data_IF_487828784176
#
_entry.id   IF_487828784176
#
_cell.length_a   1.000
_cell.length_b   1.000
_cell.length_c   1.000
_cell.angle_alpha   90.00
_cell.angle_beta   90.00
_cell.angle_gamma   90.00
#
_symmetry.space_group_name_H-M   'P 1'
#
loop_
_entity.id
_entity.type
_entity.pdbx_description
1 polymer ?
#
# COMPACT_ATOMS: atom_id res chain seq x y z
N UNK A 1 -3.72 3.47 -8.54
CA UNK A 1 -3.53 3.32 -6.81
C UNK A 1 -2.64 3.76 -5.96
N UNK A 2 -2.43 4.81 -5.41
CA UNK A 2 -1.12 5.56 -5.54
C UNK A 2 -1.78 5.28 -3.73
N UNK A 3 -0.45 4.93 -3.05
CA UNK A 3 -0.08 5.06 -1.67
C UNK A 3 0.25 6.58 -1.52
N UNK A 4 -0.58 7.45 -1.18
CA UNK A 4 -0.38 8.81 -0.95
C UNK A 4 -0.34 8.61 0.57
N UNK A 5 0.94 8.70 1.17
CA UNK A 5 1.05 9.03 2.83
C UNK A 5 0.55 10.59 3.20
N UNK A 6 -0.67 11.03 2.79
CA UNK A 6 -0.59 12.15 2.97
C UNK A 6 -2.03 12.60 3.15
N UNK A 7 -3.18 12.61 4.01
CA UNK A 7 -4.40 13.41 3.60
C UNK A 7 -4.55 14.84 2.86
N UNK A 8 -4.60 15.09 1.75
CA UNK A 8 -4.81 15.65 0.49
C UNK A 8 -6.30 15.29 0.36
N UNK A 9 -6.91 16.38 0.35
CA UNK A 9 -8.19 16.22 -0.72
C UNK A 9 -8.49 16.55 -1.88
N UNK A 10 -9.43 15.96 -2.57
CA UNK A 10 -10.02 16.12 -4.29
C UNK A 10 -9.01 16.64 -5.20
N UNK A 11 -8.36 16.16 -6.05
CA UNK A 11 -8.10 16.92 -7.31
C UNK A 11 -8.67 15.68 -8.41
N UNK A 12 -9.57 16.30 -9.20
CA UNK A 12 -10.32 15.41 -10.78
C UNK A 12 -9.46 14.57 -11.45
N UNK A 13 -10.08 13.70 -11.91
CA UNK A 13 -9.79 12.60 -12.67
C UNK A 13 -9.45 13.53 -13.93
N UNK A 14 -7.82 13.23 -14.59
CA UNK A 14 -7.52 12.99 -16.01
C UNK A 14 -6.71 12.46 -16.35
N UNK A 15 -6.66 11.74 -17.63
CA UNK A 15 -5.89 10.94 -18.02
C UNK A 15 -4.22 10.70 -18.22
N UNK A 16 -3.38 11.39 -16.93
CA UNK A 16 -2.46 11.28 -16.72
C UNK A 16 -1.76 11.92 -15.81
N UNK A 17 -2.26 11.02 -14.99
CA UNK A 17 -1.78 10.77 -13.73
C UNK A 17 -0.16 10.99 -13.36
N UNK A 18 0.17 12.43 -13.69
CA UNK A 18 2.02 12.90 -13.34
C UNK A 18 1.23 13.37 -12.21
N UNK A 19 2.16 13.15 -11.02
CA UNK A 19 2.48 13.94 -9.89
C UNK A 19 2.56 15.52 -10.91
N UNK A 20 1.83 16.66 -9.76
CA UNK A 20 2.17 18.43 -10.56
C UNK A 20 3.35 18.15 -9.94
N UNK A 21 4.23 18.84 -11.35
CA UNK A 21 5.62 18.96 -10.90
C UNK A 21 6.93 17.30 -10.72
N UNK A 22 5.78 16.24 -10.90
CA UNK A 22 6.43 14.96 -10.24
C UNK A 22 7.38 14.78 -11.91
N UNK A 23 9.09 14.90 -11.15
CA UNK A 23 10.08 13.96 -12.14
C UNK A 23 10.05 12.42 -12.23
N UNK A 24 9.25 11.87 -13.42
CA UNK A 24 9.12 10.63 -13.54
C UNK A 24 10.93 10.33 -13.89
N UNK A 25 11.20 9.62 -12.33
CA UNK A 25 12.91 9.18 -12.56
C UNK A 25 12.53 7.66 -13.16
N UNK A 26 12.62 6.44 -14.09
CA UNK A 26 12.56 5.40 -14.18
C UNK A 26 13.73 4.82 -13.59
N UNK A 27 13.40 4.83 -12.21
CA UNK A 27 14.58 4.38 -11.23
C UNK A 27 13.87 3.22 -10.81
N UNK A 28 14.15 1.56 -11.50
CA UNK A 28 13.92 0.47 -10.69
C UNK A 28 14.83 0.44 -9.20
N UNK A 29 14.24 1.09 -8.01
CA UNK A 29 14.61 0.79 -6.90
C UNK A 29 15.32 -0.30 -6.45
N UNK A 30 16.59 -0.07 -6.00
CA UNK A 30 17.68 -0.74 -5.60
C UNK A 30 16.95 -1.55 -4.23
N UNK A 31 17.26 -3.29 -4.33
CA UNK A 31 16.80 -3.89 -3.43
C UNK A 31 16.70 -3.17 -1.58
N UNK A 32 15.82 -2.96 -1.18
CA UNK A 32 16.18 -1.77 0.16
C UNK A 32 16.08 -0.63 0.50
N UNK A 33 15.65 -0.26 -0.89
CA UNK A 33 15.68 1.10 -1.06
C UNK A 33 14.49 1.75 -0.48
N UNK A 34 13.43 1.17 -0.33
CA UNK A 34 11.73 1.41 0.08
C UNK A 34 11.24 0.36 0.50
N UNK A 35 12.03 0.25 1.64
CA UNK A 35 12.00 -1.32 2.98
C UNK A 35 10.89 -1.42 3.61
N UNK A 36 9.77 -0.39 3.30
CA UNK A 36 8.20 -0.70 4.15
C UNK A 36 6.94 -0.82 3.13
N UNK A 37 7.81 -1.05 2.13
CA UNK A 37 6.97 -1.14 0.78
C UNK A 37 6.35 -2.69 0.86
N UNK A 38 5.19 -2.27 0.83
CA UNK A 38 4.02 -4.06 0.95
C UNK A 38 3.26 -3.80 -0.37
N UNK A 39 3.36 -5.78 -1.00
CA UNK A 39 2.32 -5.83 -1.96
C UNK A 39 1.10 -6.53 -1.23
N UNK A 40 0.07 -6.20 -1.59
CA UNK A 40 -1.42 -7.17 -0.91
C UNK A 40 -1.53 -7.55 -2.48
N UNK A 41 -1.97 -8.93 -2.15
CA UNK A 41 -1.99 -10.15 -3.24
C UNK A 41 -3.06 -11.10 -2.92
N UNK A 42 -3.78 -11.53 -3.81
CA UNK A 42 -4.36 -12.42 -3.45
C UNK A 42 -4.63 -13.56 -4.23
N UNK A 43 -5.02 -15.07 -3.30
CA UNK A 43 -4.38 -16.65 -3.56
C UNK A 43 -5.33 -16.95 -4.28
N UNK A 44 -5.68 -17.00 -5.56
CA UNK A 44 -7.02 -17.49 -6.51
C UNK A 44 -5.97 -18.51 -7.64
N UNK A 45 -6.71 -20.13 -7.38
CA UNK A 45 -6.12 -21.21 -8.54
C UNK A 45 -4.76 -21.19 -8.28
N UNK A 46 -3.97 -21.44 -6.82
CA UNK A 46 -2.92 -21.48 -6.55
C UNK A 46 -1.49 -20.45 -6.62
N UNK A 47 -1.98 -19.60 -7.39
CA UNK A 47 -1.59 -18.42 -8.05
C UNK A 47 -1.94 -16.78 -6.81
N UNK A 48 -0.50 -15.91 -6.53
CA UNK A 48 -1.00 -14.71 -6.63
C UNK A 48 -0.99 -13.73 -7.04
N UNK A 49 -2.35 -12.60 -6.42
CA UNK A 49 -2.00 -12.06 -7.84
C UNK A 49 -2.26 -10.73 -6.95
N UNK A 50 -0.83 -9.77 -7.31
CA UNK A 50 -0.96 -8.64 -6.24
C UNK A 50 -1.73 -7.77 -7.27
N UNK A 51 -2.64 -7.16 -6.14
CA UNK A 51 -4.09 -6.05 -6.50
C UNK A 51 -3.46 -4.83 -5.68
N UNK A 52 -2.77 -4.66 -4.77
CA UNK A 52 -2.59 -3.63 -3.77
C UNK A 52 -1.19 -3.06 -3.39
N UNK A 53 -1.18 -1.92 -2.85
CA UNK A 53 -0.02 -1.64 -1.83
C UNK A 53 -0.41 -1.42 -0.59
N UNK A 54 0.57 -1.11 0.20
CA UNK A 54 0.61 -0.64 1.72
C UNK A 54 1.86 -0.63 2.21
N UNK A 55 1.96 0.21 2.87
CA UNK A 55 3.49 0.73 3.90
C UNK A 55 3.25 -0.28 5.46
N UNK A 56 4.63 -0.67 5.75
CA UNK A 56 4.41 -1.74 6.77
C UNK A 56 4.97 -0.66 8.13
N UNK A 57 3.60 -0.88 9.15
CA UNK A 57 4.01 0.53 10.29
C UNK A 57 4.50 0.10 11.58
N UNK A 58 4.30 -1.76 11.68
CA UNK A 58 4.52 -2.43 12.82
C UNK A 58 4.75 -3.92 12.19
N UNK A 59 5.80 -4.65 12.78
CA UNK A 59 6.18 -6.28 12.11
C UNK A 59 4.88 -7.29 11.56
N UNK A 60 3.36 -6.50 12.15
CA UNK A 60 2.32 -7.00 12.47
C UNK A 60 1.28 -6.55 11.60
N UNK A 61 1.93 -5.22 11.09
CA UNK A 61 0.47 -4.15 10.80
C UNK A 61 0.78 -3.78 9.83
N UNK A 62 0.16 -3.99 8.45
CA UNK A 62 0.14 -3.02 7.51
C UNK A 62 -0.77 -1.97 7.35
N UNK A 63 -0.39 -0.53 7.18
CA UNK A 63 -1.34 0.89 6.36
C UNK A 63 -1.57 0.63 4.79
N UNK A 64 -3.09 0.86 4.81
CA UNK A 64 -3.51 0.39 3.10
C UNK A 64 -4.39 1.61 2.82
N UNK A 65 -5.16 1.51 2.30
CA UNK A 65 -6.53 2.56 1.59
C UNK A 65 -7.42 1.12 1.60
N UNK A 66 -8.73 1.59 2.88
CA UNK A 66 -10.02 1.14 3.00
C UNK A 66 -10.58 0.45 1.60
N UNK A 67 -10.53 0.62 0.10
CA UNK A 67 -11.21 0.37 -0.79
C UNK A 67 -10.22 -0.90 -1.44
N UNK A 68 -8.93 -1.03 -0.57
CA UNK A 68 -8.20 -2.10 -1.13
C UNK A 68 -8.58 -2.87 -0.12
N UNK A 69 -9.87 -3.22 0.38
CA UNK A 69 -10.33 -4.10 1.73
C UNK A 69 -11.49 -4.89 1.12
N UNK A 70 -11.97 -4.34 0.45
CA UNK A 70 -13.60 -4.51 -0.45
C UNK A 70 -13.48 -4.98 -1.76
N UNK A 71 -14.75 -5.20 -2.28
CA UNK A 71 -15.05 -5.04 -3.91
C UNK A 71 -16.38 -4.51 -3.52
N UNK A 72 -16.78 -3.61 -4.34
CA UNK A 72 -18.48 -2.96 -4.30
C UNK A 72 -19.11 -3.05 -2.91
N UNK A 73 -18.24 -2.92 -1.88
CA UNK A 73 -19.06 -2.58 -0.78
C UNK A 73 -18.47 -3.46 0.34
N UNK A 74 -18.65 -4.79 -0.11
CA UNK A 74 -18.36 -6.68 0.12
C UNK A 74 -16.71 -6.64 0.39
N UNK A 75 -16.19 -7.13 2.21
CA UNK A 75 -14.65 -6.90 1.94
C UNK A 75 -14.57 -8.20 1.98
N UNK A 76 -13.29 -8.35 1.44
CA UNK A 76 -12.30 -9.32 0.83
C UNK A 76 -11.90 -10.20 2.06
N UNK A 77 -12.26 -12.29 1.85
CA UNK A 77 -12.49 -12.83 2.72
C UNK A 77 -10.88 -12.66 3.22
N UNK A 78 -10.13 -12.09 4.29
CA UNK A 78 -8.98 -12.43 4.91
C UNK A 78 -8.04 -13.29 4.41
N UNK A 79 -8.45 -15.14 4.51
CA UNK A 79 -7.84 -15.74 4.58
C UNK A 79 -7.46 -16.54 2.98
N UNK A 80 -7.73 -15.33 1.89
CA UNK A 80 -7.43 -15.00 0.39
C UNK A 80 -6.09 -14.32 0.38
N UNK A 81 -6.09 -13.31 1.70
CA UNK A 81 -5.12 -12.14 1.33
C UNK A 81 -3.49 -12.62 1.93
N UNK A 82 -2.45 -12.07 1.08
CA UNK A 82 -1.74 -12.33 1.52
C UNK A 82 -0.84 -10.44 1.42
N UNK A 83 0.41 -10.71 2.14
CA UNK A 83 1.39 -9.03 2.37
C UNK A 83 2.51 -10.04 1.78
N UNK A 84 2.88 -9.33 0.90
CA UNK A 84 4.98 -9.56 0.94
C UNK A 84 5.21 -8.29 1.02
N UNK A 85 6.55 -8.75 1.60
CA UNK A 85 7.81 -7.33 2.00
C UNK A 85 8.73 -7.58 1.51
N UNK A 86 9.70 -6.88 1.51
CA UNK A 86 11.18 -6.68 0.93
C UNK A 86 11.58 -7.49 0.05
N UNK A 87 10.96 -7.10 -0.86
CA UNK A 87 11.35 -7.40 -2.47
C UNK A 87 11.06 -6.39 -3.18
N UNK A 88 11.67 -6.56 -4.49
CA UNK A 88 11.43 -5.63 -5.22
C UNK A 88 10.62 -6.43 -6.75
N UNK A 89 10.33 -7.46 -6.81
CA UNK A 89 9.82 -8.67 -7.76
C UNK A 89 8.46 -8.15 -7.87
N UNK A 90 7.43 -8.06 -8.47
CA UNK A 90 5.89 -8.05 -8.19
C UNK A 90 5.38 -9.63 -7.81
N UNK A 91 5.79 -10.52 -8.22
CA UNK A 91 5.61 -12.03 -7.96
C UNK A 91 5.80 -12.64 -6.66
N UNK A 92 6.70 -11.58 -5.84
CA UNK A 92 6.82 -11.58 -4.70
C UNK A 92 8.21 -12.37 -4.56
N UNK A 93 8.78 -12.66 -5.52
CA UNK A 93 10.54 -13.65 -5.64
C UNK A 93 11.06 -12.78 -4.49
N UNK A 94 12.15 -13.54 -3.29
CA UNK A 94 13.20 -13.07 -2.72
C UNK A 94 12.12 -12.24 -1.08
N UNK A 95 10.94 -11.87 -1.24
CA UNK A 95 10.35 -11.26 -0.18
C UNK A 95 9.89 -12.33 0.61
N UNK A 96 9.55 -12.05 1.77
CA UNK A 96 8.30 -12.20 2.96
C UNK A 96 6.70 -12.42 2.53
N UNK A 97 6.49 -13.48 2.14
CA UNK A 97 5.20 -13.38 1.97
C UNK A 97 4.42 -14.08 2.84
N UNK A 98 3.61 -13.11 3.24
CA UNK A 98 2.32 -13.50 5.08
C UNK A 98 1.28 -13.25 4.92
N UNK A 99 0.74 -14.35 5.44
CA UNK A 99 -1.16 -14.53 4.96
C UNK A 99 -1.62 -13.17 5.89
N UNK A 100 -2.97 -12.75 5.57
CA UNK A 100 -3.31 -11.83 6.32
C UNK A 100 -4.42 -12.30 6.97
N UNK A 101 -4.11 -12.23 8.83
CA UNK A 101 -4.72 -12.29 10.12
C UNK A 101 -6.65 -11.81 9.86
N UNK A 102 -6.73 -10.17 9.83
CA UNK A 102 -7.76 -9.85 9.34
C UNK A 102 -7.31 -8.49 8.71
N UNK A 103 -8.05 -7.51 8.76
CA UNK A 103 -8.10 -6.43 8.44
C UNK A 103 -9.48 -5.70 9.07
N UNK A 104 -8.60 -3.76 9.01
CA UNK A 104 -9.97 -2.94 9.61
C UNK A 104 -9.54 -1.50 9.02
N UNK A 105 -11.02 -1.53 8.05
CA UNK A 105 -11.77 -0.20 7.71
C UNK A 105 -11.91 1.00 8.24
N UNK A 106 -11.66 1.72 8.34
CA UNK A 106 -11.80 3.07 9.13
C UNK A 106 -13.62 3.28 9.08
N UNK A 107 -14.61 3.11 10.39
CA UNK A 107 -15.74 3.29 10.54
C UNK A 107 -16.48 4.44 9.47
N UNK A 108 -15.67 5.03 9.03
CA UNK A 108 -16.31 6.45 8.36
C UNK A 108 -16.19 6.22 7.17
N UNK A 109 -15.33 4.89 6.38
CA UNK A 109 -15.24 4.53 4.89
C UNK A 109 -16.79 4.28 4.40
N UNK A 110 -17.62 4.84 3.82
CA UNK A 110 -18.40 4.54 2.79
C UNK A 110 -18.34 3.62 1.52
N UNK A 111 -17.28 4.41 0.78
CA UNK A 111 -17.06 4.01 -0.72
C UNK A 111 -15.67 5.21 -0.56
N UNK A 112 -15.32 4.69 -1.96
CA UNK A 112 -14.18 4.59 -2.32
C UNK A 112 -13.69 6.57 -2.53
N UNK A 113 -14.64 7.34 -2.99
CA UNK A 113 -14.69 8.62 -3.53
C UNK A 113 -15.24 9.40 -1.84
N UNK A 114 -16.00 8.99 -0.71
CA UNK A 114 -16.25 9.31 0.54
C UNK A 114 -15.07 9.97 1.16
N UNK A 115 -14.10 9.62 1.23
CA UNK A 115 -13.15 9.83 2.22
C UNK A 115 -13.03 9.05 3.09
N UNK A 116 -11.72 9.08 4.33
CA UNK A 116 -11.58 8.57 5.50
C UNK A 116 -11.18 6.82 4.56
N UNK A 117 -10.77 6.75 3.36
CA UNK A 117 -10.17 6.06 2.80
C UNK A 117 -8.75 4.99 3.80
N UNK A 118 -9.10 4.75 4.52
CA UNK A 118 -7.57 4.59 5.41
C UNK A 118 -7.89 2.52 6.03
N UNK A 119 -7.28 1.62 5.75
CA UNK A 119 -7.45 0.81 6.18
C UNK A 119 -6.37 -0.11 7.06
N UNK A 120 -6.04 -0.86 7.91
CA UNK A 120 -5.35 -1.79 8.52
C UNK A 120 -5.27 -2.97 8.42
N UNK A 121 -4.33 -3.79 7.72
CA UNK A 121 -4.08 -5.24 7.44
C UNK A 121 -3.36 -5.80 8.83
N UNK A 122 -4.02 -7.19 9.74
CA UNK A 122 -3.14 -7.41 10.72
C UNK A 122 -2.25 -8.91 9.86
N UNK A 123 -1.40 -9.25 9.91
CA UNK A 123 -0.63 -9.53 9.66
C UNK A 123 -0.94 -11.36 10.47
N UNK A 124 -0.34 -12.53 10.29
CA UNK A 124 -1.10 -13.59 10.30
C UNK A 124 0.73 -14.20 11.58
N UNK A 125 1.49 -13.63 11.20
CA UNK A 125 2.91 -13.34 11.82
C UNK A 125 3.94 -11.93 11.47
N UNK A 126 4.66 -11.84 12.52
CA UNK A 126 5.76 -10.69 12.41
C UNK A 126 6.54 -10.60 10.96
N UNK A 127 6.37 -9.85 10.44
CA UNK A 127 7.70 -9.71 9.36
C UNK A 127 8.68 -9.60 10.00
N UNK A 128 9.96 -10.26 9.52
CA UNK A 128 11.21 -10.09 10.00
C UNK A 128 11.66 -9.28 9.75
N UNK A 129 12.29 -8.13 10.57
CA UNK A 129 12.96 -6.79 10.30
C UNK A 129 14.13 -7.25 9.36
N UNK A 130 14.94 -6.57 8.64
CA UNK A 130 16.15 -6.49 8.49
C UNK A 130 16.67 -5.29 7.64
N UNK A 131 17.46 -5.48 6.79
CA UNK A 131 18.25 -4.67 5.74
C UNK A 131 17.04 -4.14 4.21
N UNK A 132 16.44 -5.18 4.25
CA UNK A 132 15.30 -5.11 2.82
C UNK A 132 14.11 -4.66 3.55
N UNK A 133 13.71 -4.70 4.99
CA UNK A 133 12.30 -4.59 5.97
C UNK A 133 12.34 -4.29 6.44
N UNK A 134 11.99 -2.67 6.66
CA UNK A 134 11.82 -1.86 7.35
C UNK A 134 10.11 -1.37 7.92
N UNK A 135 9.99 -0.70 9.12
CA UNK A 135 8.87 0.16 9.12
C UNK A 135 9.17 1.73 8.91
N UNK A 136 7.90 1.93 8.65
CA UNK A 136 7.93 3.30 8.11
C UNK A 136 7.27 4.32 9.53
N UNK A 137 7.55 5.41 9.95
CA UNK A 137 7.25 6.33 11.20
C UNK A 137 5.86 6.79 10.22
N UNK A 138 4.69 6.61 11.05
CA UNK A 138 3.50 7.41 10.95
C UNK A 138 3.82 8.84 11.58
N UNK A 139 3.35 9.99 10.26
CA UNK A 139 3.00 11.60 11.21
C UNK A 139 2.00 11.62 12.09
N UNK A 140 2.12 12.13 13.44
CA UNK A 140 1.15 12.63 14.23
C UNK A 140 1.14 13.94 14.42
N UNK A 141 1.87 14.75 13.68
CA UNK A 141 1.70 16.59 14.05
C UNK A 141 0.71 17.30 13.04
N UNK A 142 -0.20 17.62 12.94
CA UNK A 142 -0.65 17.99 11.77
C UNK A 142 -0.33 19.60 11.25
N UNK A 143 0.44 20.17 12.02
CA UNK A 143 0.97 21.48 12.37
C UNK A 143 2.24 21.43 11.12
N UNK A 144 2.92 20.50 10.63
CA UNK A 144 4.15 20.69 10.04
C UNK A 144 3.41 21.29 8.82
N UNK A 145 4.33 22.36 7.79
CA UNK A 145 3.95 22.74 6.72
C UNK A 145 4.61 21.88 5.78
N UNK A 146 3.24 21.35 4.96
CA UNK A 146 3.77 20.28 3.51
C UNK A 146 3.71 21.02 2.22
N UNK A 147 3.36 21.96 2.51
CA UNK A 147 3.35 22.58 1.04
C UNK A 147 4.88 23.06 0.48
N UNK A 148 5.11 22.61 -0.98
CA UNK A 148 6.27 22.92 -1.26
C UNK A 148 7.40 21.92 -1.31
N UNK A 149 7.02 20.98 -0.26
CA UNK A 149 8.07 19.60 -0.04
C UNK A 149 7.47 18.47 -1.07
N UNK A 150 9.07 17.86 -0.95
CA UNK A 150 9.09 16.86 -1.71
C UNK A 150 8.36 15.47 -1.21
N UNK A 151 7.37 14.91 -2.35
CA UNK A 151 7.10 13.12 -1.44
C UNK A 151 7.70 12.43 -2.59
N UNK A 152 7.69 11.16 -2.27
CA UNK A 152 8.14 10.48 -3.12
C UNK A 152 7.08 8.97 -3.12
N UNK A 153 7.33 8.23 -4.35
CA UNK A 153 6.25 7.52 -4.83
C UNK A 153 7.13 6.25 -5.37
N UNK A 154 6.06 5.23 -4.39
CA UNK A 154 7.35 3.83 -4.79
C UNK A 154 5.74 2.86 -5.24
N UNK A 155 5.80 1.85 -5.95
CA UNK A 155 4.97 0.90 -6.25
C UNK A 155 5.35 0.34 -7.64
N UNK A 156 4.40 -0.67 -7.77
CA UNK A 156 4.09 -1.62 -8.83
C UNK A 156 3.57 -1.28 -10.29
N UNK A 157 3.22 0.28 -10.69
CA UNK A 157 2.48 0.87 -11.11
C UNK A 157 0.96 -0.01 -11.48
N UNK A 158 0.29 0.30 -12.06
CA UNK A 158 -1.07 -0.30 -12.53
C UNK A 158 -1.10 -1.67 -13.17
N UNK A 159 -1.81 -2.43 -12.32
CA UNK A 159 -1.34 -4.06 -13.10
C UNK A 159 -1.97 -4.54 -13.84
N UNK A 160 -3.62 -4.01 -13.55
CA UNK A 160 -4.42 -4.26 -14.71
C UNK A 160 -4.44 -3.21 -15.50
N UNK A 161 -4.56 -2.87 -16.59
CA UNK A 161 -4.64 -1.76 -17.59
C UNK A 161 -6.44 -1.50 -17.83
N UNK A 162 -6.61 -0.68 -16.94
CA UNK A 162 -7.77 0.77 -16.84
C UNK A 162 -7.08 1.77 -16.19
#
# INVERSE_FOLDING_TARGET
MILVLLLAVHTHYSDSAAIVNGRYKPMEPALGEVPFQVSLSMRINGSHYPFCGGSLVHPRWVLTAAHCLEQDGEPFPPHMMYATVGTININGKGGQRIKVETFIMNRKYLESDSGYDIGVVKLSANAKLGRNVKLIKLHVNNKEPLIGSTAYLAGFGIINGE
#
